data_IF_967443524516
#
_entry.id   IF_967443524516
#
_cell.length_a   1.000
_cell.length_b   1.000
_cell.length_c   1.000
_cell.angle_alpha   90.00
_cell.angle_beta   90.00
_cell.angle_gamma   90.00
#
_symmetry.space_group_name_H-M   'P 1'
#
loop_
_entity.id
_entity.type
_entity.pdbx_description
1 polymer ?
#
# COMPACT_ATOMS: atom_id res chain seq x y z
N UNK A 1 51.68 -39.22 6.85
CA UNK A 1 51.60 -38.95 5.76
C UNK A 1 50.09 -39.52 4.68
N UNK A 2 48.93 -39.13 4.37
CA UNK A 2 48.86 -37.60 4.40
C UNK A 2 47.31 -37.97 4.07
N UNK A 3 46.62 -37.21 5.12
CA UNK A 3 45.26 -37.19 5.43
C UNK A 3 44.95 -35.95 3.89
N UNK A 4 44.00 -36.45 2.91
CA UNK A 4 43.55 -36.06 2.00
C UNK A 4 41.88 -35.75 2.11
N UNK A 5 41.79 -34.49 2.62
CA UNK A 5 40.85 -33.52 3.01
C UNK A 5 39.94 -32.92 1.76
N UNK A 6 38.71 -34.00 1.48
CA UNK A 6 38.09 -33.00 0.27
C UNK A 6 37.02 -32.29 0.63
N UNK A 7 37.37 -30.96 0.80
CA UNK A 7 35.97 -30.20 1.52
C UNK A 7 35.06 -30.50 0.27
N UNK A 8 34.08 -31.02 0.35
CA UNK A 8 33.07 -30.53 -0.64
C UNK A 8 32.09 -29.11 -0.38
N UNK A 9 32.36 -28.10 -0.56
CA UNK A 9 31.83 -26.99 -0.97
C UNK A 9 30.16 -26.59 -1.42
N UNK A 10 29.64 -26.84 -0.41
CA UNK A 10 27.95 -27.17 -0.53
C UNK A 10 27.58 -25.61 -0.81
N UNK A 11 26.94 -25.15 -2.00
CA UNK A 11 26.75 -23.57 -2.83
C UNK A 11 25.26 -23.76 -2.22
N UNK A 12 25.01 -22.76 -1.42
CA UNK A 12 23.35 -22.85 -0.89
C UNK A 12 22.98 -21.63 -2.25
N UNK A 13 21.96 -22.69 -3.06
CA UNK A 13 21.18 -22.00 -4.40
C UNK A 13 19.88 -21.46 -3.87
N UNK A 14 20.52 -20.05 -3.23
CA UNK A 14 19.38 -18.66 -2.71
C UNK A 14 18.13 -18.59 -4.32
N UNK A 15 17.50 -19.50 -4.12
CA UNK A 15 16.43 -19.07 -4.78
C UNK A 15 15.48 -18.19 -4.29
N UNK A 16 15.97 -17.04 -5.15
CA UNK A 16 15.09 -15.17 -4.30
C UNK A 16 13.50 -15.41 -5.73
N UNK A 17 12.80 -16.25 -4.77
CA UNK A 17 11.32 -16.01 -5.73
C UNK A 17 10.80 -14.75 -5.18
N UNK A 18 11.19 -13.94 -6.38
CA UNK A 18 10.26 -12.81 -6.89
C UNK A 18 9.00 -13.27 -7.36
N UNK A 19 8.27 -13.07 -6.01
CA UNK A 19 6.67 -12.75 -6.06
C UNK A 19 6.58 -11.60 -7.20
N UNK A 20 6.15 -12.18 -8.91
CA UNK A 20 5.26 -11.70 -9.23
C UNK A 20 4.09 -10.99 -9.06
N UNK A 21 3.95 -10.05 -8.03
CA UNK A 21 2.35 -9.51 -7.97
C UNK A 21 1.68 -10.06 -9.65
N UNK A 22 0.83 -10.90 -9.53
CA UNK A 22 0.00 -9.91 -10.83
C UNK A 22 -0.17 -8.83 -10.69
N UNK A 23 0.32 -7.78 -11.85
CA UNK A 23 -0.09 -6.84 -12.00
C UNK A 23 -1.38 -6.55 -12.56
N UNK A 24 -2.56 -6.71 -12.40
CA UNK A 24 -3.98 -6.75 -12.41
C UNK A 24 -3.69 -4.95 -13.20
N UNK A 25 -4.40 -5.03 -13.66
CA UNK A 25 -4.91 -3.62 -14.60
C UNK A 25 -5.57 -2.58 -13.69
N UNK A 26 -5.23 -1.89 -12.73
CA UNK A 26 -6.72 -1.10 -11.60
C UNK A 26 -7.90 -1.33 -13.03
N UNK A 27 -8.63 -1.59 -12.36
CA UNK A 27 -9.98 -1.27 -12.70
C UNK A 27 -10.85 -0.17 -12.43
N UNK A 28 -12.16 0.15 -12.75
CA UNK A 28 -12.54 0.87 -11.79
C UNK A 28 -13.60 0.13 -10.52
N UNK A 29 -13.99 -1.17 -10.87
CA UNK A 29 -14.22 -1.92 -9.60
C UNK A 29 -13.09 -1.65 -8.34
N UNK A 30 -12.18 -2.04 -9.06
CA UNK A 30 -10.90 -1.63 -7.72
C UNK A 30 -11.17 -0.52 -7.12
N UNK A 31 -11.41 0.90 -7.55
CA UNK A 31 -11.56 1.90 -7.40
C UNK A 31 -12.57 2.67 -7.03
N UNK A 32 -13.72 1.62 -6.81
CA UNK A 32 -14.83 1.92 -5.66
C UNK A 32 -15.17 0.80 -4.66
N UNK A 33 -14.11 -0.21 -4.45
CA UNK A 33 -13.70 -1.29 -3.24
C UNK A 33 -12.76 -0.13 -2.99
N UNK A 34 -11.42 0.52 -3.27
CA UNK A 34 -10.94 1.33 -2.51
C UNK A 34 -11.69 2.98 -1.77
N UNK A 35 -12.64 3.09 -2.62
CA UNK A 35 -13.59 4.16 -2.12
C UNK A 35 -14.35 3.29 -0.97
N UNK A 36 -15.14 2.34 -0.99
CA UNK A 36 -15.68 2.05 0.12
C UNK A 36 -14.95 1.51 1.43
N UNK A 37 -13.65 1.03 1.10
CA UNK A 37 -12.97 0.86 2.15
C UNK A 37 -12.53 1.92 3.21
N UNK A 38 -12.27 3.26 2.48
CA UNK A 38 -12.16 4.57 2.83
C UNK A 38 -13.25 4.77 3.70
N UNK A 39 -14.28 4.39 3.30
CA UNK A 39 -15.35 4.66 4.22
C UNK A 39 -15.69 4.31 5.44
N UNK A 40 -15.22 3.16 5.11
CA UNK A 40 -15.30 2.00 6.11
C UNK A 40 -14.31 2.40 7.73
N UNK A 41 -13.03 2.90 6.93
CA UNK A 41 -12.06 3.15 7.44
C UNK A 41 -12.51 4.51 8.34
N UNK A 42 -12.69 5.43 7.77
CA UNK A 42 -13.52 7.10 8.66
C UNK A 42 -14.24 6.26 9.43
N UNK A 43 -15.58 5.55 9.37
CA UNK A 43 -16.61 5.41 10.27
C UNK A 43 -15.88 4.14 11.72
N UNK A 44 -15.14 3.45 11.14
CA UNK A 44 -14.01 2.55 12.47
C UNK A 44 -13.40 3.87 13.09
N UNK A 45 -12.63 4.38 12.78
CA UNK A 45 -11.61 5.90 13.40
C UNK A 45 -12.56 6.16 13.87
N UNK A 46 -13.90 6.51 14.09
CA UNK A 46 -15.23 7.71 14.45
C UNK A 46 -16.04 6.87 15.56
N UNK A 47 -15.47 6.06 15.41
CA UNK A 47 -16.04 4.69 16.34
C UNK A 47 -15.42 4.02 17.27
N UNK A 48 -13.87 4.30 17.13
CA UNK A 48 -12.65 3.84 18.00
C UNK A 48 -12.62 2.31 17.43
N UNK A 49 -13.10 1.98 16.72
CA UNK A 49 -13.49 0.33 16.27
C UNK A 49 -12.48 -0.09 15.75
N UNK A 50 -11.47 -1.46 16.20
CA UNK A 50 -10.20 -1.83 15.99
C UNK A 50 -10.44 -2.24 14.79
N UNK A 51 -11.50 -2.75 13.61
CA UNK A 51 -11.70 -2.99 12.33
C UNK A 51 -10.58 -1.95 11.40
N UNK A 52 -10.93 -0.43 11.99
CA UNK A 52 -10.14 0.28 11.66
C UNK A 52 -8.52 -0.23 10.91
N UNK A 53 -8.06 -1.46 11.60
CA UNK A 53 -6.58 -1.37 11.28
C UNK A 53 -6.72 -2.38 9.41
N UNK A 54 -7.92 -3.19 10.10
CA UNK A 54 -7.99 -3.89 8.66
C UNK A 54 -7.97 -3.15 7.38
N UNK A 55 -9.01 -2.34 7.42
CA UNK A 55 -9.35 -1.51 6.42
C UNK A 55 -8.23 -0.01 5.75
N UNK A 56 -7.27 0.20 7.18
CA UNK A 56 -6.00 0.86 6.72
C UNK A 56 -4.99 0.17 6.57
N UNK A 57 -5.01 -1.26 6.86
CA UNK A 57 -3.97 -2.45 6.18
C UNK A 57 -4.21 -2.50 4.51
N UNK A 58 -5.70 -2.76 4.30
CA UNK A 58 -5.77 -3.00 2.91
C UNK A 58 -5.97 -1.63 2.01
N UNK A 59 -6.43 -0.53 2.42
CA UNK A 59 -5.57 0.62 1.74
C UNK A 59 -3.92 0.78 1.61
N UNK A 60 -3.77 0.68 2.50
CA UNK A 60 -1.88 0.25 1.74
C UNK A 60 -1.31 -0.66 0.96
N UNK A 61 -2.03 -1.38 1.00
CA UNK A 61 -2.18 -2.92 -0.14
C UNK A 61 -2.21 -2.41 -1.25
N UNK A 62 -3.38 -1.26 -1.39
CA UNK A 62 -4.31 -1.06 -2.63
C UNK A 62 -3.33 -0.09 -2.47
N UNK A 63 -2.61 1.05 -2.13
CA UNK A 63 -1.64 1.96 -3.08
C UNK A 63 -0.35 1.38 -3.45
N UNK A 64 -0.14 0.42 -2.93
CA UNK A 64 0.96 -0.22 -3.55
C UNK A 64 0.73 -0.97 -4.86
N UNK A 65 -0.68 -1.60 -4.89
CA UNK A 65 -1.12 -1.89 -6.49
C UNK A 65 -1.26 -0.61 -7.33
N UNK A 66 -1.18 0.44 -7.01
CA UNK A 66 -2.09 2.17 -7.38
C UNK A 66 0.19 2.51 -7.72
N UNK A 67 0.79 2.64 -7.00
CA UNK A 67 2.22 2.72 -6.98
C UNK A 67 2.65 1.33 -8.58
N UNK A 68 2.43 0.31 -8.42
CA UNK A 68 2.80 -0.78 -9.56
C UNK A 68 2.23 0.00 -10.81
N UNK A 69 0.96 0.22 -10.91
CA UNK A 69 0.50 1.21 -11.84
C UNK A 69 0.53 1.80 -12.36
N UNK A 70 1.23 3.03 -12.02
CA UNK A 70 1.72 4.10 -12.02
C UNK A 70 3.77 3.85 -12.82
N UNK A 71 3.90 2.77 -12.23
CA UNK A 71 5.74 2.42 -12.42
C UNK A 71 5.77 1.40 -13.78
N UNK A 72 4.50 0.90 -14.66
CA UNK A 72 4.17 0.36 -15.22
C UNK A 72 4.03 1.77 -16.64
N UNK A 73 4.11 2.81 -16.37
CA UNK A 73 4.22 3.97 -17.73
C UNK A 73 5.29 4.80 -17.36
N UNK A 74 5.69 5.17 -18.43
CA UNK A 74 7.00 6.01 -19.17
C UNK A 74 6.93 7.45 -18.50
N UNK A 75 5.47 8.00 -18.51
CA UNK A 75 5.49 9.38 -17.90
C UNK A 75 4.67 9.87 -17.05
N UNK A 76 4.34 8.96 -15.86
CA UNK A 76 3.51 8.96 -14.62
C UNK A 76 4.31 9.00 -13.25
N UNK A 77 5.54 9.28 -13.42
CA UNK A 77 6.43 9.61 -11.59
C UNK A 77 5.32 10.43 -10.88
N UNK A 78 4.78 11.31 -11.09
CA UNK A 78 3.64 11.86 -9.83
C UNK A 78 2.62 10.47 -9.71
N UNK A 79 2.20 10.16 -10.44
CA UNK A 79 1.20 8.83 -9.65
C UNK A 79 1.87 8.04 -9.22
N UNK A 80 3.57 7.61 -9.23
CA UNK A 80 4.21 6.66 -8.41
C UNK A 80 4.29 7.95 -6.68
N UNK A 81 4.73 9.01 -7.02
CA UNK A 81 5.13 9.75 -6.01
C UNK A 81 3.42 9.91 -5.09
N UNK A 82 2.28 10.40 -5.78
CA UNK A 82 0.84 9.92 -4.90
C UNK A 82 0.46 9.04 -4.17
N UNK A 83 0.90 7.61 -5.08
CA UNK A 83 0.73 5.68 -4.54
C UNK A 83 1.54 6.07 -3.59
N UNK A 84 2.84 6.33 -3.24
CA UNK A 84 3.80 6.09 -2.06
C UNK A 84 3.31 6.94 -0.80
N UNK A 85 2.85 7.92 -1.19
CA UNK A 85 2.53 9.43 -0.18
C UNK A 85 1.11 8.42 0.57
N UNK A 86 0.57 8.16 -0.59
CA UNK A 86 -1.05 7.69 0.11
C UNK A 86 -1.15 6.46 1.04
N UNK A 87 -0.13 5.49 0.56
CA UNK A 87 0.54 4.48 1.37
C UNK A 87 0.98 4.62 2.52
N UNK A 88 2.35 5.70 2.68
CA UNK A 88 2.77 6.41 3.89
C UNK A 88 1.61 6.60 4.40
N UNK A 89 0.13 7.70 4.82
CA UNK A 89 -0.62 7.66 4.76
C UNK A 89 -1.15 6.57 5.37
N UNK A 90 -1.52 5.53 5.14
CA UNK A 90 -2.62 4.62 5.76
C UNK A 90 -1.57 3.40 6.24
N UNK A 91 -0.06 3.54 6.04
CA UNK A 91 0.44 3.13 7.23
C UNK A 91 0.67 3.71 8.61
N UNK A 92 0.59 5.14 8.46
CA UNK A 92 0.56 5.92 9.83
C UNK A 92 -0.97 5.65 10.40
N UNK A 93 -1.98 5.33 9.70
CA UNK A 93 -3.03 5.18 10.33
C UNK A 93 -3.28 3.72 11.21
N UNK A 94 -2.33 2.84 10.85
CA UNK A 94 -2.64 0.98 10.85
C UNK A 94 -1.78 1.72 12.22
N UNK A 95 -0.22 2.01 12.35
CA UNK A 95 0.58 2.16 13.43
C UNK A 95 -0.28 3.16 14.34
N UNK A 96 -1.44 4.47 14.35
CA UNK A 96 -2.03 4.91 15.41
C UNK A 96 -3.16 3.92 16.07
N UNK A 97 -4.04 3.36 14.96
CA UNK A 97 -5.00 2.18 15.43
C UNK A 97 -4.24 1.19 16.49
N UNK A 98 -3.40 0.67 16.04
CA UNK A 98 -2.41 -0.35 16.79
C UNK A 98 -1.80 0.44 17.66
N UNK A 99 -1.65 1.52 18.21
CA UNK A 99 -1.12 2.64 19.97
C UNK A 99 -2.80 2.83 20.68
N UNK A 100 -3.87 2.68 19.71
CA UNK A 100 -5.17 2.85 20.10
C UNK A 100 -5.12 4.24 20.00
N UNK A 101 -4.50 5.04 19.40
CA UNK A 101 -4.57 6.49 19.12
C UNK A 101 -5.68 6.99 18.00
N UNK A 102 -6.84 7.01 18.11
CA UNK A 102 -7.78 7.38 17.31
C UNK A 102 -7.78 8.65 16.35
N UNK A 103 -7.27 9.28 17.73
CA UNK A 103 -6.81 11.03 16.87
C UNK A 103 -5.96 11.13 16.10
N UNK A 104 -4.71 10.49 16.16
CA UNK A 104 -3.60 10.58 15.50
C UNK A 104 -4.03 10.05 14.01
N UNK A 105 -4.88 8.61 13.91
CA UNK A 105 -5.82 8.10 13.07
C UNK A 105 -6.26 8.66 11.87
N UNK A 106 -7.17 9.59 12.63
CA UNK A 106 -8.41 10.82 12.56
C UNK A 106 -7.31 11.86 11.37
N UNK A 107 -6.15 12.62 11.62
CA UNK A 107 -5.45 12.92 11.30
C UNK A 107 -4.64 12.49 9.92
N UNK A 108 -4.16 11.41 10.08
CA UNK A 108 -3.69 10.72 8.89
C UNK A 108 -4.69 10.49 8.17
N UNK A 109 -6.30 10.28 8.17
CA UNK A 109 -7.08 10.10 7.56
C UNK A 109 -7.30 11.19 6.55
N UNK A 110 -7.31 12.00 7.24
CA UNK A 110 -7.59 13.84 6.48
C UNK A 110 -6.26 13.92 5.59
N UNK A 111 -4.91 13.39 5.85
CA UNK A 111 -4.05 13.34 5.03
C UNK A 111 -4.15 12.74 3.85
N UNK A 112 -4.91 11.66 4.47
CA UNK A 112 -5.01 10.03 2.89
C UNK A 112 -6.20 10.77 2.33
N UNK A 113 -7.49 11.36 2.63
CA UNK A 113 -8.23 11.52 1.63
C UNK A 113 -8.01 12.79 1.19
N UNK A 114 -6.93 13.53 1.17
CA UNK A 114 -6.28 14.94 0.47
C UNK A 114 -5.49 14.13 -0.29
N UNK A 115 -5.02 13.65 -0.34
CA UNK A 115 -3.60 12.63 -1.30
C UNK A 115 -4.46 12.21 -2.51
N UNK A 116 -5.78 11.49 -1.91
CA UNK A 116 -6.61 10.88 -3.00
C UNK A 116 -7.26 12.02 -4.45
N UNK A 117 -7.44 12.80 -3.73
CA UNK A 117 -7.83 14.44 -4.22
C UNK A 117 -7.10 14.73 -5.14
N UNK A 118 -5.67 14.78 -4.69
CA UNK A 118 -4.70 15.61 -5.28
C UNK A 118 -4.75 14.44 -6.56
N UNK A 119 -4.31 13.31 -6.47
CA UNK A 119 -3.78 12.46 -7.25
C UNK A 119 -5.18 12.29 -8.40
N UNK A 120 -6.27 12.63 -8.29
CA UNK A 120 -7.69 12.09 -8.51
C UNK A 120 -7.77 13.81 -10.07
N UNK A 121 -7.33 14.70 -8.76
CA UNK A 121 -7.73 16.10 -9.96
C UNK A 121 -6.10 15.52 -11.21
N UNK A 122 -5.30 14.97 -11.40
CA UNK A 122 -4.06 14.94 -12.62
C UNK A 122 -4.35 13.83 -13.05
N UNK A 123 -5.55 12.81 -12.51
CA UNK A 123 -5.30 11.02 -13.55
C UNK A 123 -6.54 10.83 -13.61
N UNK A 124 -7.66 11.21 -13.04
CA UNK A 124 -9.35 11.16 -13.38
C UNK A 124 -9.44 12.36 -14.56
N UNK A 125 -9.89 11.60 -15.38
CA UNK A 125 -10.28 12.38 -16.62
C UNK A 125 -11.69 13.01 -15.91
N UNK A 126 -11.99 14.11 -16.11
CA UNK A 126 -13.48 15.27 -16.00
C UNK A 126 -14.35 14.35 -17.15
N UNK A 127 -15.24 14.35 -16.24
CA UNK A 127 -16.42 13.56 -16.93
C UNK A 127 -16.88 15.10 -18.36
#
# INVERSE_FOLDING_TARGET
MRFRSTLIAALPLLIATAVLAAQGQLTADDMREAEETLHNLDSHISLQDKKALDDAKELARYFQQVEGHFSAKADATRGVEFSRKSQAHANAIVAAVESDNYDAAMDALSDLTRSCKTCHEVYKKPK
#
